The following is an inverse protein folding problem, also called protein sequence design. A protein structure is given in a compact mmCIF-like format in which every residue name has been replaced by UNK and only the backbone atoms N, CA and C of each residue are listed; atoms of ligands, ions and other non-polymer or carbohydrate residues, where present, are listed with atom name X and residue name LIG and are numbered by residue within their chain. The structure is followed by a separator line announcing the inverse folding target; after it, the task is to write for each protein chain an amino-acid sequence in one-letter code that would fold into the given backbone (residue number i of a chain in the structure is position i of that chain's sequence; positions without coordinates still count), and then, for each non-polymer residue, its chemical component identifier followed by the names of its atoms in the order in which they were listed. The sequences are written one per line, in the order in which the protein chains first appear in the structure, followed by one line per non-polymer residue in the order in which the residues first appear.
data_IF_381726408074
#
_entry.id   IF_381726408074
#
_cell.length_a   1.000
_cell.length_b   1.000
_cell.length_c   1.000
_cell.angle_alpha   90.00
_cell.angle_beta   90.00
_cell.angle_gamma   90.00
#
_symmetry.space_group_name_H-M   'P 1'
#
loop_
_entity.id
_entity.type
_entity.pdbx_description
1 polymer ?
#
# COMPACT_ATOMS: atom_id res chain seq x y z
N UNK A 1 12.46 7.76 -19.57
CA UNK A 1 14.02 7.32 -18.30
C UNK A 1 15.29 7.11 -19.42
N UNK A 2 15.61 6.32 -20.00
CA UNK A 2 16.92 6.47 -21.01
C UNK A 2 17.58 7.54 -21.59
N UNK A 3 16.67 8.14 -22.45
CA UNK A 3 16.76 9.65 -23.20
C UNK A 3 16.82 10.46 -22.52
N UNK A 4 15.60 10.46 -21.07
CA UNK A 4 16.07 11.64 -20.44
C UNK A 4 17.43 11.77 -19.90
N UNK A 5 17.87 10.50 -19.47
CA UNK A 5 19.45 10.64 -18.82
C UNK A 5 20.50 10.88 -20.07
N UNK A 6 20.23 10.58 -21.03
CA UNK A 6 21.22 11.37 -22.87
C UNK A 6 21.22 12.44 -22.30
N UNK A 7 19.87 13.27 -22.45
CA UNK A 7 19.70 14.77 -22.85
C UNK A 7 20.34 15.25 -21.46
N UNK A 8 20.64 14.77 -20.42
CA UNK A 8 20.92 15.24 -19.21
C UNK A 8 22.08 14.83 -19.57
N UNK A 9 22.90 14.15 -19.32
CA UNK A 9 24.72 13.79 -19.60
C UNK A 9 25.33 14.29 -20.49
N UNK A 10 23.83 14.63 -22.10
CA UNK A 10 24.93 15.83 -23.22
C UNK A 10 24.78 16.90 -22.69
N UNK A 11 23.69 17.40 -22.06
CA UNK A 11 23.94 18.71 -21.34
C UNK A 11 24.71 19.04 -20.48
N UNK A 12 25.72 18.02 -19.70
CA UNK A 12 26.69 18.23 -18.69
C UNK A 12 28.34 17.96 -19.93
N UNK A 13 27.97 17.53 -20.82
CA UNK A 13 29.40 17.05 -21.88
C UNK A 13 30.11 18.54 -22.51
N UNK A 14 31.33 18.26 -22.46
CA UNK A 14 32.14 19.76 -22.73
C UNK A 14 31.58 20.38 -23.88
N UNK A 15 31.30 19.78 -24.82
CA UNK A 15 31.03 20.10 -26.09
C UNK A 15 30.41 20.74 -26.39
N UNK A 16 28.39 20.13 -25.88
CA UNK A 16 27.08 20.61 -25.72
C UNK A 16 27.34 22.25 -24.64
N UNK A 17 28.54 22.17 -24.13
CA UNK A 17 28.38 23.60 -22.93
C UNK A 17 28.76 24.31 -23.27
N UNK A 18 30.07 24.05 -24.84
CA UNK A 18 30.86 24.92 -25.62
C UNK A 18 29.94 25.69 -26.33
N UNK A 19 28.55 24.47 -27.23
CA UNK A 19 28.04 25.27 -27.94
C UNK A 19 26.74 26.27 -27.23
N UNK A 20 26.59 25.80 -26.09
CA UNK A 20 25.49 26.46 -25.26
C UNK A 20 26.23 27.80 -24.78
N UNK A 21 27.19 27.81 -24.46
CA UNK A 21 27.80 29.58 -24.05
C UNK A 21 27.68 30.50 -25.49
N UNK A 22 28.02 29.80 -26.33
CA UNK A 22 28.03 30.42 -27.98
C UNK A 22 26.70 30.99 -28.64
N UNK A 23 26.12 30.25 -27.94
CA UNK A 23 24.45 30.61 -28.38
C UNK A 23 23.99 31.47 -27.13
N UNK A 24 24.25 31.26 -26.18
CA UNK A 24 24.03 32.46 -24.82
C UNK A 24 24.78 33.79 -25.34
N UNK A 25 25.96 33.80 -25.53
CA UNK A 25 26.66 34.74 -25.94
C UNK A 25 26.08 35.69 -27.09
N UNK A 26 25.93 35.35 -28.51
CA UNK A 26 24.63 34.66 -29.75
C UNK A 26 23.04 35.54 -29.20
N UNK A 27 22.32 35.00 -28.00
CA UNK A 27 21.51 35.67 -27.56
C UNK A 27 21.56 37.13 -26.92
N UNK A 28 22.96 37.20 -26.01
CA UNK A 28 23.04 38.66 -25.12
C UNK A 28 23.29 39.46 -26.43
N UNK A 29 24.24 39.18 -27.23
CA UNK A 29 24.83 40.30 -28.15
C UNK A 29 23.76 40.66 -29.35
N UNK A 30 22.50 40.17 -29.60
CA UNK A 30 20.90 40.63 -30.28
C UNK A 30 20.44 42.08 -29.76
N UNK A 31 20.85 42.75 -30.04
CA UNK A 31 20.50 44.46 -30.28
C UNK A 31 19.09 44.47 -29.85
N UNK A 32 18.02 44.73 -28.87
CA UNK A 32 16.49 44.82 -28.64
C UNK A 32 15.73 45.33 -30.21
N UNK A 33 16.62 45.81 -30.96
CA UNK A 33 15.83 45.80 -32.13
C UNK A 33 15.57 44.44 -33.40
N UNK A 34 16.52 43.52 -33.03
CA UNK A 34 16.51 42.66 -33.99
C UNK A 34 15.91 41.36 -33.04
N UNK A 35 15.19 40.72 -32.02
CA UNK A 35 14.71 39.75 -31.70
C UNK A 35 13.75 38.78 -32.70
N UNK A 36 13.14 39.63 -33.58
CA UNK A 36 12.09 38.79 -34.60
C UNK A 36 13.45 38.46 -36.36
N UNK A 37 14.59 38.81 -35.95
CA UNK A 37 15.67 38.07 -36.68
C UNK A 37 16.35 37.05 -36.10
N UNK A 38 16.21 35.70 -37.36
CA UNK A 38 16.18 34.51 -36.97
C UNK A 38 17.91 34.16 -36.41
N UNK A 39 17.89 33.58 -35.71
CA UNK A 39 19.23 33.21 -34.55
C UNK A 39 20.24 32.32 -35.38
N UNK A 40 19.08 31.17 -36.19
CA UNK A 40 19.62 29.72 -36.72
C UNK A 40 19.03 29.68 -37.61
N UNK A 41 19.61 29.64 -38.99
CA UNK A 41 18.57 29.11 -40.27
C UNK A 41 17.41 30.29 -39.85
N UNK A 42 16.76 29.16 -40.21
CA UNK A 42 14.99 29.69 -40.29
C UNK A 42 13.84 30.19 -38.76
N UNK A 43 15.17 29.56 -37.88
CA UNK A 43 14.59 29.62 -36.22
C UNK A 43 14.56 31.14 -35.53
N UNK A 44 13.63 31.57 -34.98
CA UNK A 44 13.51 32.67 -34.25
C UNK A 44 14.28 32.61 -32.52
N UNK A 45 14.36 33.66 -31.68
CA UNK A 45 15.34 33.12 -30.55
C UNK A 45 13.69 32.49 -29.72
N UNK A 46 12.59 33.03 -29.63
CA UNK A 46 11.88 32.20 -29.43
C UNK A 46 11.23 30.57 -29.45
N UNK A 47 11.75 30.29 -31.00
CA UNK A 47 11.76 29.01 -31.49
C UNK A 47 12.86 27.95 -30.71
N UNK A 48 13.77 28.77 -30.51
CA UNK A 48 15.02 27.85 -29.83
C UNK A 48 14.83 28.21 -28.94
N UNK A 49 14.12 29.12 -27.69
CA UNK A 49 13.77 28.82 -26.32
C UNK A 49 13.09 27.66 -25.82
N UNK A 50 11.77 27.56 -26.44
CA UNK A 50 11.12 26.58 -26.90
C UNK A 50 11.51 25.00 -26.80
N UNK A 51 12.53 25.03 -27.28
CA UNK A 51 13.44 23.38 -27.68
C UNK A 51 14.40 23.21 -27.15
N UNK A 52 15.22 24.44 -26.38
CA UNK A 52 16.51 24.33 -25.14
C UNK A 52 16.63 24.05 -24.01
N UNK A 53 16.26 25.38 -23.44
CA UNK A 53 15.87 26.76 -21.97
C UNK A 53 15.33 27.45 -22.54
N UNK A 54 14.37 28.30 -21.35
CA UNK A 54 14.18 29.49 -21.95
C UNK A 54 14.77 30.41 -21.31
N UNK A 55 16.21 29.76 -20.87
CA UNK A 55 17.47 30.60 -20.26
C UNK A 55 18.16 31.49 -21.37
N UNK A 56 17.82 31.05 -22.12
CA UNK A 56 18.27 31.76 -23.91
C UNK A 56 17.90 33.28 -23.80
N UNK A 57 16.39 33.60 -23.44
CA UNK A 57 15.68 34.91 -23.63
C UNK A 57 15.72 35.25 -22.21
N UNK A 58 15.89 35.02 -21.02
CA UNK A 58 15.69 35.43 -20.27
C UNK A 58 17.19 36.18 -19.93
N UNK A 59 17.96 35.71 -20.46
CA UNK A 59 19.27 36.49 -19.79
C UNK A 59 20.12 35.59 -19.17
N UNK A 60 19.48 34.33 -18.00
CA UNK A 60 19.65 33.78 -16.95
C UNK A 60 20.93 32.93 -17.19
N UNK A 61 22.35 32.49 -16.74
CA UNK A 61 23.41 31.85 -17.13
C UNK A 61 22.82 29.85 -16.80
N UNK A 62 21.95 29.95 -16.00
CA UNK A 62 21.40 28.48 -14.97
C UNK A 62 20.64 27.98 -15.96
N UNK A 63 21.22 27.59 -17.15
CA UNK A 63 19.93 26.56 -18.10
C UNK A 63 20.95 25.82 -19.08
N UNK A 64 20.68 24.75 -19.60
CA UNK A 64 21.54 23.42 -20.47
C UNK A 64 21.07 23.65 -21.96
N UNK A 65 21.32 23.41 -22.86
CA UNK A 65 20.87 23.12 -24.16
C UNK A 65 19.71 21.87 -24.64
N UNK A 66 19.14 20.96 -23.52
CA UNK A 66 18.36 20.05 -23.72
C UNK A 66 17.38 20.05 -22.36
N UNK A 67 17.86 21.07 -21.70
CA UNK A 67 16.27 21.22 -20.37
C UNK A 67 15.48 20.75 -21.13
N UNK A 68 14.52 21.86 -21.77
CA UNK A 68 13.32 21.57 -22.24
C UNK A 68 12.83 20.05 -22.55
N UNK A 69 13.26 19.64 -23.51
CA UNK A 69 13.79 18.48 -24.24
C UNK A 69 13.52 16.97 -23.25
N UNK A 70 14.21 17.02 -21.74
CA UNK A 70 14.63 16.22 -20.67
C UNK A 70 13.26 16.37 -20.08
N UNK A 71 12.79 17.59 -20.50
CA UNK A 71 11.97 18.27 -19.37
C UNK A 71 10.17 17.40 -20.06
N UNK A 72 10.51 17.42 -21.18
CA UNK A 72 9.21 16.91 -22.02
C UNK A 72 9.70 15.15 -22.08
N UNK A 73 10.67 14.89 -21.77
CA UNK A 73 10.64 12.95 -21.60
C UNK A 73 10.58 12.71 -20.56
N UNK A 74 10.67 13.66 -19.36
CA UNK A 74 10.26 13.39 -17.80
C UNK A 74 8.92 13.58 -17.05
N UNK A 75 8.22 14.27 -18.13
CA UNK A 75 6.64 14.41 -18.56
C UNK A 75 5.82 13.10 -19.06
N UNK A 76 6.74 12.72 -20.23
CA UNK A 76 6.37 11.78 -20.91
C UNK A 76 6.65 9.88 -20.24
N UNK A 77 7.58 10.27 -19.21
CA UNK A 77 7.94 9.12 -18.17
C UNK A 77 6.87 9.20 -16.84
N UNK A 78 6.40 10.38 -16.28
CA UNK A 78 5.44 10.24 -15.19
C UNK A 78 3.94 9.87 -15.73
N UNK A 79 3.80 10.27 -16.82
CA UNK A 79 1.95 10.00 -17.76
C UNK A 79 2.26 8.43 -17.87
N UNK A 80 3.52 7.92 -18.15
CA UNK A 80 3.43 6.23 -19.33
C UNK A 80 3.31 5.52 -17.36
N UNK A 81 3.98 6.06 -16.65
CA UNK A 81 3.71 5.11 -15.15
C UNK A 81 2.40 5.25 -15.02
N UNK A 82 2.16 6.20 -14.73
CA UNK A 82 0.64 6.79 -14.01
C UNK A 82 -0.38 5.89 -14.91
N UNK A 83 -0.82 5.92 -15.99
CA UNK A 83 -0.69 4.94 -17.01
C UNK A 83 -0.77 3.35 -16.80
N UNK A 84 0.60 3.13 -16.51
CA UNK A 84 0.65 1.75 -16.11
C UNK A 84 -0.06 1.39 -14.95
N UNK A 85 0.06 2.38 -13.62
CA UNK A 85 -0.75 2.09 -12.41
C UNK A 85 -2.26 1.93 -12.93
N UNK A 86 -2.75 3.16 -13.28
CA UNK A 86 -4.38 2.71 -13.44
C UNK A 86 -4.55 1.69 -14.37
N UNK A 87 -4.13 1.30 -15.06
CA UNK A 87 -4.39 -0.32 -15.86
C UNK A 87 -3.73 -1.85 -14.64
N UNK A 88 -2.98 -1.78 -14.45
CA UNK A 88 -2.74 -2.92 -13.59
C UNK A 88 -3.36 -2.72 -12.33
N UNK A 89 -3.60 -1.58 -11.72
CA UNK A 89 -4.47 -1.35 -10.73
C UNK A 89 -5.70 -2.05 -10.84
N UNK A 90 -6.89 -0.90 -12.18
CA UNK A 90 -8.28 -1.68 -12.80
C UNK A 90 -7.99 -3.19 -12.82
N UNK A 91 -7.27 -3.97 -13.74
CA UNK A 91 -7.26 -4.71 -13.80
C UNK A 91 -7.86 -5.73 -12.19
N UNK A 92 -6.60 -5.50 -11.41
CA UNK A 92 -6.59 -6.17 -9.96
C UNK A 92 -7.71 -6.00 -9.39
N UNK A 93 -7.98 -5.18 -9.45
CA UNK A 93 -9.41 -4.59 -8.63
C UNK A 93 -10.56 -5.42 -9.49
N UNK A 94 -10.45 -5.41 -10.76
CA UNK A 94 -11.61 -6.13 -11.37
C UNK A 94 -11.50 -7.62 -10.96
N UNK A 95 -10.76 -8.17 -11.07
CA UNK A 95 -10.59 -9.51 -10.52
C UNK A 95 -10.59 -9.86 -9.02
N UNK A 96 -10.69 -8.74 -8.21
CA UNK A 96 -10.95 -9.27 -6.85
C UNK A 96 -11.96 -9.18 -6.55
N UNK A 97 -12.73 -8.41 -7.72
CA UNK A 97 -14.27 -8.45 -7.51
C UNK A 97 -15.09 -9.29 -6.97
N UNK A 98 -14.27 -10.84 -7.68
CA UNK A 98 -15.19 -12.21 -7.29
C UNK A 98 -14.36 -12.67 -5.21
N UNK A 99 -13.48 -12.10 -5.03
CA UNK A 99 -13.00 -12.18 -3.36
C UNK A 99 -13.94 -11.53 -2.81
N UNK A 100 -14.32 -10.20 -3.55
CA UNK A 100 -15.03 -9.03 -2.11
C UNK A 100 -16.66 -9.85 -2.33
N UNK A 101 -16.93 -10.59 -2.97
CA UNK A 101 -18.44 -11.28 -3.35
C UNK A 101 -18.27 -12.63 -1.78
N UNK A 102 -17.35 -13.17 -1.33
CA UNK A 102 -17.46 -14.00 -0.78
C UNK A 102 -18.12 -13.18 0.19
N UNK A 103 -18.80 -14.15 1.20
CA UNK A 103 -20.31 -13.73 2.20
C UNK A 103 -19.91 -14.69 3.19
N UNK A 104 -18.63 -15.35 2.99
CA UNK A 104 -18.92 -17.21 3.86
C UNK A 104 -17.86 -16.53 5.36
N UNK A 105 -17.20 -15.31 5.26
CA UNK A 105 -16.40 -14.75 6.16
C UNK A 105 -16.72 -15.65 7.79
N UNK A 106 -18.25 -15.26 7.97
CA UNK A 106 -18.47 -15.78 9.45
C UNK A 106 -18.71 -17.28 9.51
N UNK A 107 -18.97 -18.11 8.57
CA UNK A 107 -19.32 -19.25 8.59
C UNK A 107 -18.14 -20.43 7.96
N UNK A 108 -17.23 -19.93 7.67
CA UNK A 108 -15.87 -20.76 7.40
C UNK A 108 -15.19 -20.74 8.87
N UNK A 109 -15.53 -22.70 9.00
CA UNK A 109 -15.23 -23.60 10.00
C UNK A 109 -13.66 -23.91 9.42
N UNK A 110 -12.95 -24.45 10.54
CA UNK A 110 -12.17 -25.79 10.28
C UNK A 110 -12.59 -26.64 9.98
N UNK A 111 -11.92 -27.11 8.61
CA UNK A 111 -12.49 -28.76 8.26
C UNK A 111 -11.69 -29.44 9.13
N UNK A 112 -12.04 -30.01 9.83
CA UNK A 112 -11.27 -31.15 10.58
C UNK A 112 -11.81 -32.49 10.25
N UNK A 113 -12.37 -32.61 8.68
CA UNK A 113 -12.34 -33.73 8.48
C UNK A 113 -11.53 -34.42 7.36
N UNK A 114 -10.58 -35.31 8.21
CA UNK A 114 -9.93 -36.46 7.73
C UNK A 114 -8.48 -36.65 7.40
N UNK A 115 -7.92 -36.75 8.84
CA UNK A 115 -6.50 -37.59 8.86
C UNK A 115 -6.23 -37.62 10.17
N UNK A 116 -6.68 -38.51 11.24
CA UNK A 116 -6.47 -39.13 12.16
C UNK A 116 -5.03 -39.68 12.07
N UNK A 117 -4.06 -39.35 11.83
CA UNK A 117 -2.55 -39.81 11.41
C UNK A 117 -1.67 -38.53 12.20
N UNK A 118 -1.66 -38.89 13.72
CA UNK A 118 -0.59 -38.35 14.34
C UNK A 118 0.63 -38.26 14.02
N UNK A 119 1.01 -37.22 13.37
CA UNK A 119 2.35 -37.24 13.10
C UNK A 119 2.81 -36.06 11.76
N UNK A 120 2.01 -35.33 11.17
CA UNK A 120 2.13 -34.53 10.54
C UNK A 120 2.10 -33.12 11.20
N UNK A 121 3.19 -31.95 11.13
CA UNK A 121 2.77 -30.57 12.02
C UNK A 121 1.89 -29.78 10.84
N UNK A 122 1.27 -28.63 11.38
CA UNK A 122 0.49 -27.67 10.30
C UNK A 122 -1.20 -28.19 9.72
N UNK A 123 -1.58 -27.77 9.97
CA UNK A 123 -3.03 -27.23 9.43
C UNK A 123 -2.70 -25.88 8.24
N UNK A 124 -2.09 -26.25 6.95
CA UNK A 124 -1.62 -25.22 6.27
C UNK A 124 -2.62 -25.40 5.69
N UNK A 125 -3.60 -23.37 5.66
CA UNK A 125 -4.42 -23.05 4.93
C UNK A 125 -4.18 -22.66 3.96
N UNK A 126 -4.88 -23.31 2.54
CA UNK A 126 -5.06 -23.23 1.47
C UNK A 126 -5.56 -21.78 1.00
N UNK A 127 -4.83 -21.06 -0.32
CA UNK A 127 -5.27 -19.73 -0.57
C UNK A 127 -6.70 -20.33 -1.36
N UNK A 128 -7.05 -18.66 -0.71
CA UNK A 128 -8.88 -19.26 -1.27
C UNK A 128 -8.75 -19.07 -2.77
N UNK A 129 -9.53 -20.02 -3.88
CA UNK A 129 -9.12 -19.62 -5.15
C UNK A 129 -9.68 -18.15 -5.68
N UNK A 130 -10.66 -18.27 -5.30
CA UNK A 130 -10.61 -16.54 -5.52
C UNK A 130 -9.71 -15.40 -5.90
N UNK A 131 -8.92 -15.66 -5.03
CA UNK A 131 -7.74 -14.44 -5.10
C UNK A 131 -6.36 -15.47 -6.14
N UNK A 132 -6.73 -16.23 -6.21
CA UNK A 132 -5.78 -16.87 -7.40
C UNK A 132 -5.07 -16.22 -8.58
N UNK A 133 -6.34 -15.65 -9.62
CA UNK A 133 -6.62 -15.10 -10.64
C UNK A 133 -5.74 -13.41 -10.16
N UNK A 134 -5.76 -13.29 -9.31
CA UNK A 134 -5.36 -11.70 -9.50
C UNK A 134 -4.01 -11.52 -8.65
N UNK A 135 -3.44 -13.15 -8.27
CA UNK A 135 -2.20 -13.15 -7.80
C UNK A 135 -1.00 -13.96 -9.11
N UNK A 136 -1.87 -13.99 -9.79
CA UNK A 136 -1.44 -14.53 -11.20
C UNK A 136 -1.48 -13.67 -12.15
N UNK A 137 -2.14 -12.67 -12.03
CA UNK A 137 -2.21 -11.53 -12.86
C UNK A 137 -1.14 -10.15 -12.21
N UNK A 138 -0.88 -10.11 -11.02
CA UNK A 138 -0.05 -9.28 -10.32
C UNK A 138 1.45 -10.20 -10.68
N UNK A 139 1.62 -11.34 -10.42
CA UNK A 139 3.29 -12.09 -10.73
C UNK A 139 3.77 -12.00 -12.09
N UNK A 140 2.99 -12.11 -13.58
CA UNK A 140 2.90 -11.90 -14.60
C UNK A 140 3.23 -10.50 -15.30
N UNK A 141 2.19 -9.71 -14.58
CA UNK A 141 2.67 -7.87 -14.84
C UNK A 141 3.75 -7.84 -14.15
N UNK A 142 4.45 -8.16 -12.69
CA UNK A 142 5.60 -7.63 -12.16
C UNK A 142 6.78 -8.14 -12.87
N UNK A 143 6.68 -9.65 -13.10
CA UNK A 143 7.67 -10.33 -13.74
C UNK A 143 8.14 -9.30 -15.19
N UNK A 144 7.02 -8.91 -15.68
CA UNK A 144 7.26 -8.27 -17.18
C UNK A 144 7.92 -7.35 -16.57
N UNK A 145 7.59 -6.08 -15.84
CA UNK A 145 7.65 -4.40 -15.81
C UNK A 145 9.15 -4.85 -14.60
N UNK A 146 9.62 -5.59 -14.13
CA UNK A 146 10.55 -5.56 -13.78
C UNK A 146 12.23 -5.43 -14.22
N UNK A 147 11.32 -6.31 -15.71
CA UNK A 147 12.76 -6.88 -16.76
C UNK A 147 12.58 -5.11 -17.51
N UNK A 148 11.58 -4.43 -17.90
CA UNK A 148 11.25 -3.64 -18.91
C UNK A 148 11.58 -2.11 -18.31
N UNK A 149 11.47 -2.24 -17.06
CA UNK A 149 11.58 -0.87 -16.56
C UNK A 149 12.62 -0.70 -15.60
N UNK A 150 13.08 1.10 -15.15
CA UNK A 150 14.30 0.75 -14.21
C UNK A 150 13.30 0.45 -13.04
N UNK A 151 14.42 0.04 -11.54
CA UNK A 151 14.09 -0.01 -10.20
C UNK A 151 13.21 0.85 -9.25
N UNK A 152 13.81 2.22 -9.45
CA UNK A 152 12.74 3.26 -9.18
C UNK A 152 11.61 3.12 -10.11
N UNK A 153 11.46 3.17 -10.90
CA UNK A 153 9.98 3.12 -11.77
C UNK A 153 9.23 2.65 -11.07
N UNK A 154 9.72 0.85 -11.64
CA UNK A 154 9.23 -0.27 -10.88
C UNK A 154 8.59 -0.30 -9.47
N UNK A 155 8.99 0.17 -8.46
CA UNK A 155 9.16 0.37 -6.94
C UNK A 155 7.88 1.41 -6.93
N UNK A 156 7.68 2.21 -7.69
CA UNK A 156 6.69 3.26 -7.38
C UNK A 156 5.07 2.67 -7.75
N UNK A 157 5.13 1.67 -8.98
CA UNK A 157 4.10 1.13 -9.67
C UNK A 157 3.77 0.22 -8.39
N UNK A 158 4.72 -0.80 -7.83
CA UNK A 158 4.60 -1.53 -7.09
C UNK A 158 3.86 -1.17 -5.84
N UNK A 159 4.05 -0.23 -5.37
CA UNK A 159 3.71 0.63 -4.24
C UNK A 159 2.44 1.26 -4.56
N UNK A 160 2.07 1.93 -5.96
CA UNK A 160 0.78 2.41 -6.12
C UNK A 160 -0.17 1.29 -5.98
N UNK A 161 0.16 0.45 -7.20
CA UNK A 161 -0.74 -0.90 -6.69
C UNK A 161 -0.94 -1.58 -6.12
N UNK A 162 -0.26 -2.08 -4.90
CA UNK A 162 -0.78 -2.38 -4.04
C UNK A 162 -1.26 -1.56 -2.95
N UNK A 163 -1.43 -0.15 -2.52
CA UNK A 163 -1.87 0.56 -1.95
C UNK A 163 -3.64 0.80 -2.46
N UNK A 164 -3.58 0.65 -3.70
CA UNK A 164 -5.26 0.26 -4.48
C UNK A 164 -5.82 -1.13 -3.57
N UNK A 165 -4.90 -2.15 -3.76
CA UNK A 165 -5.50 -2.79 -3.56
C UNK A 165 -5.63 -3.45 -1.99
N UNK A 166 -4.52 -2.73 -1.13
CA UNK A 166 -4.77 -2.95 0.38
C UNK A 166 -6.62 -1.97 0.76
N UNK A 167 -6.59 -0.83 -0.21
CA UNK A 167 -7.46 0.07 0.28
C UNK A 167 -8.58 -0.70 0.00
N UNK A 168 -8.47 -1.63 -1.20
CA UNK A 168 -10.11 -2.17 -1.92
C UNK A 168 -10.07 -3.08 -0.83
N UNK A 169 -9.29 -4.01 -0.37
CA UNK A 169 -9.67 -5.05 0.78
C UNK A 169 -10.42 -4.50 2.04
N UNK A 170 -9.48 -3.82 2.49
CA UNK A 170 -10.49 -2.99 3.48
C UNK A 170 -11.29 -2.43 3.66
N UNK A 171 -12.18 -1.62 2.42
CA UNK A 171 -13.11 -1.53 2.21
C UNK A 171 -14.37 -2.11 1.58
N UNK A 172 -14.21 -3.35 1.28
CA UNK A 172 -15.19 -4.52 0.39
C UNK A 172 -15.02 -5.66 1.34
N UNK A 173 -13.93 -5.92 1.85
CA UNK A 173 -13.82 -6.96 2.80
C UNK A 173 -14.11 -6.72 4.16
N UNK A 174 -12.85 -6.06 4.37
CA UNK A 174 -12.99 -6.23 5.86
C UNK A 174 -13.89 -4.84 6.67
N UNK A 175 -14.17 -3.85 5.65
CA UNK A 175 -15.20 -3.20 6.57
C UNK A 175 -16.70 -3.63 6.10
N UNK A 176 -17.03 -4.77 5.62
CA UNK A 176 -18.25 -4.72 5.06
C UNK A 176 -18.66 -6.42 6.00
N UNK A 177 -17.89 -7.03 6.31
CA UNK A 177 -17.83 -8.26 6.41
C UNK A 177 -17.75 -8.97 7.84
N UNK A 178 -18.42 -9.62 8.22
CA UNK A 178 -18.33 -10.52 9.80
C UNK A 178 -17.27 -11.50 9.77
N UNK A 179 -16.69 -11.48 10.49
CA UNK A 179 -15.76 -12.91 10.49
C UNK A 179 -15.56 -13.40 11.51
N UNK A 180 -15.51 -15.13 11.44
CA UNK A 180 -15.10 -15.93 12.31
C UNK A 180 -13.62 -15.83 12.32
N UNK A 181 -13.13 -16.60 13.92
CA UNK A 181 -11.81 -16.33 13.77
C UNK A 181 -10.84 -17.21 12.81
N UNK A 182 -11.60 -18.65 12.55
CA UNK A 182 -11.12 -18.90 11.18
C UNK A 182 -10.87 -18.07 9.97
N UNK A 183 -12.24 -17.90 9.27
CA UNK A 183 -12.18 -16.55 8.52
C UNK A 183 -11.34 -15.55 8.40
N UNK A 184 -10.84 -14.91 9.60
CA UNK A 184 -10.02 -13.88 9.76
C UNK A 184 -8.58 -14.53 9.33
N UNK A 185 -7.90 -15.47 10.05
CA UNK A 185 -7.03 -16.47 9.77
C UNK A 185 -6.89 -16.57 8.27
N UNK A 186 -7.96 -17.16 7.22
CA UNK A 186 -7.82 -17.08 6.05
C UNK A 186 -7.69 -15.91 5.18
N UNK A 187 -8.00 -15.07 5.75
CA UNK A 187 -8.18 -13.28 5.08
C UNK A 187 -6.61 -13.27 5.58
N UNK A 188 -5.83 -13.21 6.55
CA UNK A 188 -4.40 -13.34 6.68
C UNK A 188 -3.35 -14.34 6.00
N UNK A 189 -3.93 -15.31 6.05
CA UNK A 189 -3.28 -16.42 4.79
C UNK A 189 -3.04 -15.63 3.30
N UNK A 190 -4.27 -15.51 3.04
CA UNK A 190 -4.80 -14.65 1.49
C UNK A 190 -3.97 -13.40 1.00
N UNK A 191 -4.06 -12.38 2.34
CA UNK A 191 -2.94 -11.38 2.28
C UNK A 191 -1.67 -11.34 1.96
N UNK A 192 -1.11 -12.47 3.14
CA UNK A 192 0.49 -13.09 2.89
C UNK A 192 0.91 -13.61 2.12
N UNK A 193 0.29 -13.96 0.64
CA UNK A 193 0.19 -14.23 -0.47
C UNK A 193 0.53 -13.58 -1.39
N UNK A 194 -0.33 -12.27 -1.38
CA UNK A 194 -0.78 -10.70 -2.17
C UNK A 194 0.75 -10.70 -2.02
N UNK A 195 0.97 -9.91 -0.69
CA UNK A 195 2.49 -9.45 -0.37
C UNK A 195 4.13 -10.10 -0.86
N UNK A 196 3.62 -11.69 -0.61
CA UNK A 196 4.68 -13.03 -0.82
C UNK A 196 5.03 -12.46 -2.52
N UNK A 197 3.68 -12.80 -3.67
CA UNK A 197 4.17 -12.40 -4.56
C UNK A 197 4.79 -10.51 -5.16
N UNK A 198 4.79 -10.19 -4.50
CA UNK A 198 4.82 -9.04 -3.93
C UNK A 198 6.62 -8.52 -3.99
N UNK A 199 6.91 -9.11 -3.04
CA UNK A 199 7.98 -9.12 -2.56
C UNK A 199 8.79 -9.68 -2.84
N UNK A 200 8.68 -10.96 -4.36
CA UNK A 200 9.43 -12.12 -5.21
C UNK A 200 10.70 -10.52 -5.90
N UNK A 201 9.60 -9.28 -6.37
CA UNK A 201 9.85 -8.67 -7.25
C UNK A 201 10.45 -7.05 -6.68
N UNK A 202 10.05 -6.57 -5.67
CA UNK A 202 10.40 -5.23 -4.85
C UNK A 202 10.92 -5.48 -3.51
N UNK A 203 12.19 -4.79 -3.57
CA UNK A 203 12.73 -4.70 -1.77
C UNK A 203 11.32 -4.90 -0.83
N UNK A 204 11.77 -5.75 0.21
CA UNK A 204 10.42 -5.54 1.81
C UNK A 204 10.30 -3.89 1.65
N UNK A 205 11.22 -3.21 2.31
CA UNK A 205 10.70 -1.86 2.79
C UNK A 205 9.49 -1.11 1.58
N UNK A 206 9.30 -1.41 0.46
CA UNK A 206 8.78 -1.00 -0.41
C UNK A 206 7.11 -1.50 -0.36
N UNK A 207 7.32 -2.57 -0.04
CA UNK A 207 6.36 -3.65 -0.25
C UNK A 207 5.30 -3.64 1.45
N UNK A 208 6.79 -3.49 2.65
CA UNK A 208 5.69 -3.56 3.68
C UNK A 208 5.38 -1.99 4.17
N UNK A 209 5.40 -0.93 3.65
CA UNK A 209 5.83 0.52 3.95
C UNK A 209 4.13 0.46 3.49
N UNK A 210 3.41 -0.13 2.26
CA UNK A 210 1.93 0.05 2.00
C UNK A 210 1.32 -0.96 2.67
N UNK A 211 1.62 -2.30 2.89
CA UNK A 211 0.78 -3.22 3.13
C UNK A 211 0.82 -3.64 4.86
N UNK A 212 1.22 -2.23 5.64
CA UNK A 212 0.91 -2.55 6.58
C UNK A 212 0.06 -2.01 7.95
N UNK A 213 -0.61 -0.97 7.35
CA UNK A 213 -1.95 -0.86 7.72
C UNK A 213 -3.20 -2.83 7.88
N UNK A 214 -3.16 -3.18 6.52
CA UNK A 214 -3.89 -4.47 6.10
C UNK A 214 -3.21 -5.16 7.06
N UNK A 215 -1.73 -5.26 7.48
CA UNK A 215 -0.95 -6.39 8.31
C UNK A 215 -1.66 -6.10 9.58
N UNK A 216 -1.27 -4.37 9.86
CA UNK A 216 -1.90 -4.77 11.60
C UNK A 216 -3.57 -4.98 11.75
N UNK A 217 -4.22 -4.59 10.71
CA UNK A 217 -5.31 -5.28 10.53
C UNK A 217 -5.86 -6.55 10.61
N UNK A 218 -5.38 -7.28 9.86
CA UNK A 218 -5.38 -9.00 10.16
C UNK A 218 -4.78 -9.00 11.34
N UNK A 219 -3.59 -8.63 12.21
CA UNK A 219 -3.39 -8.84 13.47
C UNK A 219 -4.69 -8.49 14.28
N UNK A 220 -5.27 -7.62 14.18
CA UNK A 220 -6.23 -7.36 15.10
C UNK A 220 -7.57 -7.97 15.15
N UNK A 221 -7.90 -8.70 13.69
CA UNK A 221 -8.75 -9.87 13.53
C UNK A 221 -8.33 -11.41 13.90
N UNK A 222 -7.51 -11.52 13.95
CA UNK A 222 -7.03 -13.09 14.42
C UNK A 222 -6.30 -12.94 15.71
N UNK A 223 -6.26 -12.02 16.20
CA UNK A 223 -6.42 -11.75 17.92
C UNK A 223 -7.08 -13.16 18.57
N UNK A 224 -6.63 -13.91 19.78
CA UNK A 224 -7.02 -14.73 20.82
C UNK A 224 -8.40 -14.30 21.24
N UNK A 225 -9.44 -15.39 21.54
CA UNK A 225 -10.60 -14.79 21.92
C UNK A 225 -10.37 -15.19 23.47
N UNK A 226 -9.35 -15.53 24.26
CA UNK A 226 -9.07 -16.15 25.21
C UNK A 226 -8.20 -15.27 26.17
N UNK A 227 -8.20 -14.39 27.21
CA UNK A 227 -7.13 -13.72 27.69
C UNK A 227 -6.32 -14.92 28.39
N UNK A 228 -5.04 -14.98 27.81
CA UNK A 228 -4.60 -16.07 28.49
C UNK A 228 -4.08 -16.35 29.61
N UNK A 229 -4.91 -17.45 30.22
CA UNK A 229 -3.83 -18.01 31.33
C UNK A 229 -3.74 -19.75 31.19
N UNK A 230 -4.50 -19.94 29.81
CA UNK A 230 -4.64 -21.43 29.31
C UNK A 230 -4.39 -21.34 27.74
N UNK A 231 -3.19 -21.24 26.86
CA UNK A 231 -3.07 -21.52 25.66
C UNK A 231 -3.81 -22.10 25.20
N UNK A 232 -4.69 -21.62 24.08
CA UNK A 232 -5.37 -22.23 22.86
C UNK A 232 -4.73 -21.90 21.50
N UNK A 233 -4.20 -23.07 20.85
CA UNK A 233 -3.53 -23.20 19.57
C UNK A 233 -2.68 -22.09 19.36
N UNK A 234 -0.62 -21.98 19.87
CA UNK A 234 -0.33 -21.39 19.38
C UNK A 234 0.49 -21.97 18.13
N UNK A 235 0.16 -22.91 17.66
CA UNK A 235 0.83 -24.02 15.89
C UNK A 235 0.73 -23.19 14.57
N UNK A 236 -0.10 -22.05 14.81
CA UNK A 236 -0.85 -21.66 13.14
C UNK A 236 -0.74 -20.02 13.38
N UNK A 237 -0.81 -19.15 14.30
CA UNK A 237 -1.32 -17.81 14.63
C UNK A 237 0.70 -17.14 14.09
N UNK A 238 1.56 -18.09 15.04
CA UNK A 238 2.73 -17.97 15.27
C UNK A 238 3.49 -17.95 13.68
N UNK A 239 3.28 -18.69 13.01
CA UNK A 239 3.92 -19.09 11.66
C UNK A 239 3.14 -18.19 10.65
N UNK A 240 2.36 -17.49 10.54
CA UNK A 240 1.36 -16.47 9.84
C UNK A 240 1.75 -15.42 10.10
N UNK A 241 1.93 -14.76 11.73
CA UNK A 241 2.70 -13.88 12.01
C UNK A 241 4.04 -13.56 11.64
N UNK A 242 4.69 -14.53 11.69
CA UNK A 242 6.17 -14.54 10.97
C UNK A 242 6.51 -14.03 10.08
N UNK A 243 5.75 -15.46 9.23
CA UNK A 243 5.53 -14.99 7.75
C UNK A 243 5.26 -13.34 7.12
N UNK A 244 4.21 -13.31 8.03
CA UNK A 244 3.84 -12.11 7.65
C UNK A 244 4.98 -10.67 7.88
N UNK A 245 6.14 -11.02 8.76
CA UNK A 245 6.86 -10.05 9.18
C UNK A 245 6.87 -9.18 10.61
N UNK A 246 5.81 -9.57 10.73
CA UNK A 246 5.40 -8.74 12.45
C UNK A 246 6.42 -9.39 13.35
N UNK A 247 7.67 -9.12 13.59
CA UNK A 247 8.36 -9.76 14.72
C UNK A 247 8.05 -8.81 15.88
N UNK A 248 7.48 -7.90 16.03
CA UNK A 248 7.28 -7.04 17.03
C UNK A 248 6.35 -6.98 17.95
N UNK A 249 5.55 -8.10 18.03
CA UNK A 249 4.45 -8.19 18.93
C UNK A 249 5.27 -8.52 20.24
N UNK A 250 5.14 -7.55 21.17
CA UNK A 250 6.13 -7.77 22.58
C UNK A 250 4.51 -8.71 23.69
N UNK A 251 3.81 -8.49 23.26
CA UNK A 251 2.68 -9.55 24.04
C UNK A 251 1.69 -9.79 22.99
N UNK A 252 0.86 -11.22 23.11
CA UNK A 252 -0.19 -11.68 22.50
C UNK A 252 -1.53 -11.46 23.53
N UNK A 253 -2.09 -10.29 23.71
CA UNK A 253 -3.17 -10.03 24.60
C UNK A 253 -4.56 -10.74 23.88
N UNK A 254 -5.60 -10.74 24.43
CA UNK A 254 -6.71 -11.60 23.67
C UNK A 254 -7.75 -10.11 23.29
N UNK A 255 -8.44 -10.50 21.95
CA UNK A 255 -9.47 -10.07 22.13
C UNK A 255 -10.31 -8.91 23.03
N UNK A 256 -11.05 -9.35 23.73
CA UNK A 256 -11.41 -9.20 24.96
C UNK A 256 -10.68 -7.82 25.48
N UNK A 257 -9.81 -8.01 25.96
CA UNK A 257 -8.85 -7.03 26.95
C UNK A 257 -8.62 -5.99 26.08
N UNK A 258 -8.02 -6.27 24.61
CA UNK A 258 -7.46 -4.95 23.85
C UNK A 258 -8.84 -4.48 23.43
N UNK A 259 -9.60 -4.89 22.65
CA UNK A 259 -11.16 -3.91 22.89
C UNK A 259 -11.33 -3.25 24.16
N UNK A 260 -11.14 -4.33 25.33
CA UNK A 260 -11.69 -3.38 26.73
C UNK A 260 -10.55 -2.03 26.91
N UNK A 261 -9.83 -1.67 26.92
CA UNK A 261 -8.65 -0.70 27.14
C UNK A 261 -8.44 0.05 25.98
N UNK A 262 -8.84 -0.14 24.76
CA UNK A 262 -9.25 1.27 23.68
C UNK A 262 -10.27 1.69 23.69
N UNK A 263 -11.21 1.24 24.46
CA UNK A 263 -12.27 1.54 24.29
C UNK A 263 -12.33 2.55 25.95
N UNK A 264 -11.78 2.31 26.77
CA UNK A 264 -11.45 2.66 28.09
C UNK A 264 -11.19 4.63 28.02
N UNK A 265 -10.05 4.38 27.74
CA UNK A 265 -9.41 5.90 27.43
C UNK A 265 -8.28 5.90 26.28
N UNK A 266 -8.13 7.35 25.87
CA UNK A 266 -6.82 7.34 24.86
C UNK A 266 -5.81 7.07 24.86
N UNK A 267 -5.20 7.11 25.98
CA UNK A 267 -3.79 7.10 26.74
C UNK A 267 -3.76 5.22 26.47
N UNK A 268 -4.84 4.61 26.93
CA UNK A 268 -5.11 2.95 26.91
C UNK A 268 -5.16 2.40 25.61
N UNK A 269 -6.02 2.84 24.89
CA UNK A 269 -5.05 2.65 23.67
C UNK A 269 -4.25 2.87 22.92
N UNK A 270 -3.34 4.04 22.89
CA UNK A 270 -2.34 4.00 22.43
C UNK A 270 -0.87 3.30 23.07
N UNK A 271 -1.54 2.60 24.65
CA UNK A 271 -0.68 1.48 25.10
C UNK A 271 -0.83 0.04 24.63
N UNK A 272 -2.46 -0.47 24.45
CA UNK A 272 -2.72 -1.47 23.60
C UNK A 272 -1.92 -1.57 22.37
N UNK A 273 -1.70 -0.30 21.27
CA UNK A 273 -1.58 -0.26 19.97
C UNK A 273 0.15 -0.28 20.22
N UNK A 274 1.16 0.19 21.02
CA UNK A 274 2.68 -0.06 21.28
C UNK A 274 2.80 -1.54 21.94
N UNK A 275 1.51 -2.05 22.24
CA UNK A 275 1.76 -3.46 22.98
C UNK A 275 1.62 -4.39 21.53
N UNK A 276 0.65 -4.08 20.92
CA UNK A 276 0.55 -4.91 19.86
C UNK A 276 1.89 -4.67 18.72
N UNK A 277 2.44 -3.27 18.49
CA UNK A 277 3.16 -3.26 17.75
C UNK A 277 2.41 -2.32 16.61
N UNK A 278 1.18 -1.56 16.46
CA UNK A 278 0.64 -1.30 15.51
C UNK A 278 1.10 0.12 15.41
N UNK A 279 1.71 0.84 14.37
CA UNK A 279 1.91 2.19 14.56
C UNK A 279 0.92 2.97 13.38
N UNK A 280 0.56 2.69 12.45
CA UNK A 280 -0.34 2.89 11.40
C UNK A 280 -1.70 3.11 11.49
N UNK A 281 -2.34 2.27 12.34
CA UNK A 281 -3.58 1.99 12.44
C UNK A 281 -4.35 3.49 13.00
N UNK A 282 -5.33 4.11 13.04
CA UNK A 282 -5.57 5.13 13.82
C UNK A 282 -6.91 4.56 14.85
N UNK A 283 -6.22 5.32 16.36
CA UNK A 283 -7.75 5.13 17.62
C UNK A 283 -9.02 5.23 17.00
N UNK A 284 -9.26 5.74 16.44
CA UNK A 284 -10.70 5.89 15.53
C UNK A 284 -10.84 5.05 14.86
N UNK A 285 -9.82 4.32 14.27
CA UNK A 285 -10.40 3.35 13.59
C UNK A 285 -10.48 2.07 13.63
N UNK A 286 -9.22 1.64 14.84
CA UNK A 286 -9.32 0.71 15.90
C UNK A 286 -10.81 0.80 16.53
N UNK A 287 -10.99 1.95 16.69
CA UNK A 287 -12.81 1.90 17.46
C UNK A 287 -14.08 1.86 16.50
N UNK A 288 -13.68 2.31 15.17
CA UNK A 288 -14.61 1.90 13.97
C UNK A 288 -15.27 0.11 14.03
N UNK A 289 -13.40 -0.60 13.79
CA UNK A 289 -13.57 -1.97 13.67
C UNK A 289 -13.31 -2.41 15.29
N UNK A 290 -13.23 -1.89 16.14
CA UNK A 290 -13.40 -2.56 17.26
C UNK A 290 -14.96 -2.52 18.21
N UNK A 291 -15.68 -0.76 17.63
CA UNK A 291 -16.46 -0.22 18.78
C UNK A 291 -18.22 -0.63 18.76
N UNK A 292 -18.37 -1.18 17.06
CA UNK A 292 -19.64 -1.16 17.11
C UNK A 292 -20.13 -2.34 16.44
N UNK A 293 -18.93 -4.12 16.74
CA UNK A 293 -19.24 -4.40 15.53
C UNK A 293 -18.89 -6.31 15.93
N UNK A 294 -18.62 -6.29 16.83
CA UNK A 294 -18.09 -7.92 16.64
C UNK A 294 -18.25 -8.64 18.42
N UNK A 295 -18.66 -7.87 19.75
CA UNK A 295 -18.64 -8.28 21.15
C UNK A 295 -20.45 -8.42 21.21
N UNK A 296 -21.32 -7.14 20.77
CA UNK A 296 -22.83 -7.48 21.09
C UNK A 296 -23.54 -8.26 20.64
N UNK A 297 -22.88 -8.84 19.27
CA UNK A 297 -23.49 -10.64 18.51
C UNK A 297 -23.23 -11.76 19.18
N UNK A 298 -21.67 -12.01 19.41
CA UNK A 298 -20.93 -12.85 19.77
C UNK A 298 -20.86 -13.48 21.26
N UNK A 299 -21.74 -12.42 22.07
CA UNK A 299 -21.99 -12.59 23.38
C UNK A 299 -23.88 -12.92 23.60
N UNK A 300 -24.55 -12.02 22.44
CA UNK A 300 -26.30 -12.97 22.32
C UNK A 300 -26.34 -14.31 21.92
N UNK A 301 -25.00 -15.08 21.15
CA UNK A 301 -25.53 -17.03 20.81
C UNK A 301 -25.05 -17.50 21.80
N UNK A 302 -24.30 -16.94 23.24
CA UNK A 302 -24.11 -17.77 24.35
C UNK A 302 -25.53 -17.33 25.08
N UNK A 303 -26.48 -18.23 25.66
CA UNK A 303 -27.62 -17.79 26.83
C UNK A 303 -26.61 -17.37 28.24
N UNK A 304 -26.03 -16.50 28.47
CA UNK A 304 -25.32 -16.26 29.59
C UNK A 304 -26.08 -14.62 30.17
N UNK A 305 -26.63 -14.56 31.16
CA UNK A 305 -27.33 -13.14 31.59
C UNK A 305 -26.32 -11.89 31.83
N UNK A 306 -26.26 -11.50 31.17
CA UNK A 306 -25.08 -10.30 31.60
C UNK A 306 -26.36 -9.09 32.10
N UNK A 307 -26.00 -9.04 33.65
CA UNK A 307 -25.98 -8.08 34.36
C UNK A 307 -25.43 -6.57 34.08
N UNK A 308 -26.60 -5.65 33.81
CA UNK A 308 -25.15 -4.73 33.65
C UNK A 308 -25.59 -3.87 34.85
N UNK A 309 -24.83 -2.90 35.49
CA UNK A 309 -24.85 -2.30 36.70
C UNK A 309 -25.74 -0.81 35.66
N UNK A 310 -26.32 -0.93 37.08
CA UNK A 310 -27.60 0.38 36.89
C UNK A 310 -27.25 1.89 37.19
N UNK A 311 -26.84 2.39 35.82
CA UNK A 311 -27.11 3.85 36.24
C UNK A 311 -28.15 4.10 36.04
N UNK A 312 -28.64 5.06 37.61
CA UNK A 312 -29.81 5.52 37.81
C UNK A 312 -29.86 6.62 37.51
N UNK A 313 -31.21 7.12 37.25
CA UNK A 313 -31.69 8.18 36.68
C UNK A 313 -31.41 9.34 37.54
N UNK A 314 -30.48 10.39 37.12
CA UNK A 314 -30.65 11.92 37.84
C UNK A 314 -31.36 13.02 37.03
N UNK A 315 -32.36 12.74 37.02
CA UNK A 315 -33.47 13.79 37.30
C UNK A 315 -33.02 15.48 36.68
N UNK A 316 -33.66 15.88 35.42
CA UNK A 316 -33.72 17.13 35.40
C UNK A 316 -34.87 17.96 35.97
N UNK A 317 -34.96 18.69 36.33
CA UNK A 317 -36.11 19.13 37.12
C UNK A 317 -35.74 21.16 36.74
N UNK A 318 -36.63 21.32 35.94
CA UNK A 318 -37.22 22.78 35.56
C UNK A 318 -37.52 23.15 34.54
#
# INVERSE_FOLDING_TARGET
MYLEGCMRDWGEDVFFLEIWEELHDRSLNQSNQDKDKQVAGNMTMQDVADKTSSAVVSGDDDGALFDETAGAFKCLQEWTEEMIIEHVGNNVIEELRAYTRITIWPSIESDHTGSEDSNQPHSTLTISPEIAQPLATLSSFYAYTSRVLTAPSFHRIVRQTMALVQTHILDYVVARSQFSAFGARQLARDCTELWAVSAQFAPPPVVEGVTRKLKETCLLLTLPMKDGNEVPEREGLQDVLEEAGLREVKSLMGIRTAVGRAFEDNEEARGVMEELGIRELLVAEVRAEGGEWKLKRRMSKLKLPFQAPLFEDTVFGC
#
